data_IF_052371492706
#
_entry.id   IF_052371492706
#
_cell.length_a   1.000
_cell.length_b   1.000
_cell.length_c   1.000
_cell.angle_alpha   90.00
_cell.angle_beta   90.00
_cell.angle_gamma   90.00
#
_symmetry.space_group_name_H-M   'P 1'
#
loop_
_entity.id
_entity.type
_entity.pdbx_description
1 polymer ?
#
# COMPACT_ATOMS: atom_id res chain seq x y z
N UNK A 1 -24.84 -18.78 -19.38
CA UNK A 1 -23.60 -18.86 -18.73
C UNK A 1 -23.49 -17.58 -18.02
N UNK A 2 -23.17 -17.68 -16.88
CA UNK A 2 -22.95 -16.47 -16.02
C UNK A 2 -21.56 -16.09 -16.24
N UNK A 3 -21.34 -14.50 -17.05
CA UNK A 3 -20.34 -14.12 -16.87
C UNK A 3 -19.87 -13.42 -16.14
N UNK A 4 -19.04 -14.25 -15.09
CA UNK A 4 -17.94 -13.40 -13.77
C UNK A 4 -17.18 -12.34 -14.18
N UNK A 5 -17.00 -11.35 -13.65
CA UNK A 5 -16.08 -10.16 -14.34
C UNK A 5 -14.96 -11.09 -14.29
N UNK A 6 -13.96 -10.53 -15.25
CA UNK A 6 -12.77 -11.23 -15.58
C UNK A 6 -12.17 -9.84 -14.42
N UNK A 7 -11.75 -9.70 -12.97
CA UNK A 7 -11.02 -9.22 -12.41
C UNK A 7 -9.52 -8.76 -12.60
N UNK A 8 -8.73 -8.23 -13.40
CA UNK A 8 -7.60 -8.08 -13.63
C UNK A 8 -6.84 -6.91 -13.01
N UNK A 9 -7.27 -6.15 -11.56
CA UNK A 9 -6.70 -5.50 -10.54
C UNK A 9 -7.07 -5.37 -9.22
N UNK A 10 -6.06 -5.61 -8.64
CA UNK A 10 -5.80 -5.72 -7.25
C UNK A 10 -5.64 -4.57 -6.70
N UNK A 11 -5.30 -4.40 -5.77
CA UNK A 11 -5.04 -3.56 -4.37
C UNK A 11 -4.70 -4.19 -3.04
N UNK A 12 -3.29 -4.88 -2.74
CA UNK A 12 -2.97 -5.45 -1.67
C UNK A 12 -2.60 -4.58 -0.83
N UNK A 13 -2.59 -4.89 0.75
CA UNK A 13 -2.09 -4.23 1.89
C UNK A 13 -0.70 -4.65 1.91
N UNK A 14 0.25 -4.37 2.69
CA UNK A 14 1.49 -4.77 4.04
C UNK A 14 1.74 -3.72 4.73
N UNK A 15 1.99 -4.59 5.87
CA UNK A 15 2.09 -3.87 7.34
C UNK A 15 3.21 -4.46 7.61
N UNK A 16 4.22 -3.12 8.02
CA UNK A 16 5.42 -4.02 8.62
C UNK A 16 5.02 -4.04 10.16
N UNK A 17 5.45 -4.86 10.71
CA UNK A 17 5.43 -5.40 12.23
C UNK A 17 6.80 -5.38 12.80
N UNK A 18 7.34 -4.25 13.96
CA UNK A 18 8.76 -4.78 14.64
C UNK A 18 8.42 -5.24 15.87
N UNK A 19 9.25 -6.24 16.17
CA UNK A 19 9.46 -6.87 17.65
C UNK A 19 9.04 -5.94 18.82
N UNK A 20 7.92 -6.93 19.39
CA UNK A 20 7.15 -6.15 20.25
C UNK A 20 5.84 -5.20 20.28
N UNK A 21 5.45 -5.05 18.63
CA UNK A 21 4.63 -4.37 18.59
C UNK A 21 3.31 -5.55 18.16
N UNK A 22 1.96 -5.07 19.28
CA UNK A 22 1.20 -5.94 19.13
C UNK A 22 -0.61 -5.41 18.49
N UNK A 23 -0.03 -4.17 18.21
CA UNK A 23 -1.60 -3.60 17.62
C UNK A 23 -1.28 -2.83 16.08
N UNK A 24 -2.34 -2.66 15.51
CA UNK A 24 -2.04 -2.43 14.19
C UNK A 24 -1.73 -0.98 14.39
N UNK A 25 -2.53 -0.06 15.24
CA UNK A 25 -2.08 1.83 15.52
C UNK A 25 -0.47 1.56 15.74
N UNK A 26 0.11 0.88 16.74
CA UNK A 26 1.59 0.63 16.54
C UNK A 26 2.58 0.36 15.24
N UNK A 27 1.89 -0.11 14.13
CA UNK A 27 2.89 -0.61 13.36
C UNK A 27 2.22 0.05 11.92
N UNK A 28 1.64 1.10 12.30
CA UNK A 28 0.83 2.06 10.92
C UNK A 28 1.63 2.97 11.43
N UNK A 29 2.14 3.93 13.22
CA UNK A 29 3.00 4.53 13.33
C UNK A 29 4.68 3.94 13.12
N UNK A 30 4.33 3.36 12.04
CA UNK A 30 6.31 2.74 11.96
C UNK A 30 6.87 3.74 10.43
N UNK A 31 7.28 4.81 10.99
CA UNK A 31 8.25 5.87 10.58
C UNK A 31 9.22 5.18 9.24
N UNK A 32 10.05 3.73 9.82
CA UNK A 32 11.06 3.33 8.69
C UNK A 32 11.06 2.13 8.71
N UNK A 33 11.29 1.21 7.88
CA UNK A 33 11.20 -0.20 7.46
C UNK A 33 12.54 -0.21 8.03
N UNK A 34 12.64 -2.12 7.57
CA UNK A 34 14.07 -2.67 7.87
C UNK A 34 14.58 -3.03 6.37
N UNK A 35 16.22 -2.93 6.37
CA UNK A 35 16.46 -3.20 5.23
C UNK A 35 15.65 -4.63 4.33
N UNK A 36 16.04 -6.06 5.58
CA UNK A 36 15.30 -6.96 4.69
C UNK A 36 13.82 -6.57 4.57
N UNK A 37 12.91 -5.77 5.24
CA UNK A 37 11.48 -5.39 4.47
C UNK A 37 12.23 -4.77 3.19
N UNK A 38 12.48 -4.05 2.88
CA UNK A 38 12.50 -3.01 1.81
C UNK A 38 13.06 -3.82 0.77
N UNK A 39 13.75 -4.95 0.37
CA UNK A 39 14.72 -6.21 -0.05
C UNK A 39 13.42 -7.10 -0.99
N UNK A 40 12.01 -7.16 0.59
CA UNK A 40 11.34 -7.93 0.29
C UNK A 40 10.40 -6.88 -0.82
N UNK A 41 9.97 -5.94 -0.42
CA UNK A 41 9.18 -4.99 -1.40
C UNK A 41 9.95 -4.49 -2.85
N UNK A 42 11.19 -4.65 -3.10
CA UNK A 42 11.72 -4.62 -4.18
C UNK A 42 11.69 -6.17 -5.27
N UNK A 43 11.72 -7.38 -4.35
CA UNK A 43 11.67 -8.33 -5.05
C UNK A 43 10.21 -8.69 -5.18
N UNK A 44 8.94 -8.06 -4.50
CA UNK A 44 7.68 -8.45 -4.83
C UNK A 44 7.12 -7.64 -6.12
N UNK A 45 7.70 -6.24 -6.52
CA UNK A 45 7.36 -5.77 -7.28
C UNK A 45 8.35 -4.13 -7.39
N UNK A 46 7.82 -3.17 -8.38
CA UNK A 46 8.87 -2.11 -8.54
C UNK A 46 8.08 -1.23 -7.57
N UNK A 47 9.38 -0.22 -7.16
CA UNK A 47 8.95 1.16 -6.53
C UNK A 47 8.73 1.97 -7.64
N UNK A 48 7.67 2.36 -7.72
CA UNK A 48 6.91 3.29 -8.44
C UNK A 48 6.76 5.00 -7.66
N UNK A 49 7.16 5.88 -8.38
CA UNK A 49 6.77 7.39 -7.96
C UNK A 49 4.77 7.58 -8.87
N UNK A 50 4.26 8.31 -7.46
CA UNK A 50 2.71 8.08 -7.42
C UNK A 50 2.38 9.23 -8.35
N UNK A 51 3.58 10.81 -8.11
CA UNK A 51 2.39 11.93 -9.17
C UNK A 51 3.23 11.62 -10.32
N UNK A 52 1.90 11.70 -11.40
CA UNK A 52 2.02 11.82 -12.57
C UNK A 52 1.95 10.28 -12.93
N UNK A 53 1.51 9.13 -11.89
CA UNK A 53 1.45 7.82 -12.54
C UNK A 53 0.06 7.63 -13.37
N UNK A 54 0.33 7.07 -14.21
CA UNK A 54 -1.12 6.99 -15.35
C UNK A 54 -1.66 5.63 -15.51
N UNK A 55 -0.81 4.16 -14.98
CA UNK A 55 -1.64 2.61 -14.81
C UNK A 55 -1.91 2.64 -13.78
N UNK A 56 -2.31 1.61 -12.89
CA UNK A 56 -3.68 1.62 -11.89
C UNK A 56 -2.89 1.75 -10.65
N UNK A 57 -4.11 2.87 -10.30
CA UNK A 57 -3.38 3.59 -8.73
C UNK A 57 -3.97 3.09 -7.51
N UNK A 58 -4.72 2.11 -7.58
CA UNK A 58 -5.40 1.68 -6.58
C UNK A 58 -5.92 2.23 -5.50
N UNK A 59 -6.27 3.30 -5.96
CA UNK A 59 -7.16 4.26 -5.14
C UNK A 59 -6.12 5.65 -4.65
N UNK A 60 -4.56 5.33 -4.75
CA UNK A 60 -3.62 6.16 -4.13
C UNK A 60 -3.74 7.59 -5.14
N UNK A 61 -3.23 8.63 -4.32
CA UNK A 61 -3.20 10.06 -5.02
C UNK A 61 -1.93 9.96 -5.76
N UNK A 62 -2.23 10.43 -7.10
CA UNK A 62 -0.98 10.91 -8.34
C UNK A 62 -1.47 12.33 -8.45
N UNK A 63 -1.58 13.29 -7.90
CA UNK A 63 -1.67 14.60 -8.47
C UNK A 63 -1.19 15.56 -7.33
N UNK A 64 -1.25 14.99 -5.74
CA UNK A 64 -0.90 15.84 -4.46
C UNK A 64 0.18 15.43 -3.46
N UNK A 65 -0.03 13.77 -3.77
CA UNK A 65 1.03 13.50 -2.95
C UNK A 65 0.48 12.83 -1.57
N UNK A 66 -0.66 13.47 -1.38
CA UNK A 66 -1.71 12.93 -0.38
C UNK A 66 -1.51 11.71 0.19
N UNK A 67 -1.20 10.62 -0.14
CA UNK A 67 -1.30 9.54 0.09
C UNK A 67 0.16 8.37 -0.10
N UNK A 68 1.32 9.68 -0.10
CA UNK A 68 2.78 9.36 -0.19
C UNK A 68 2.96 9.48 -1.42
N UNK A 69 4.38 9.41 -1.21
CA UNK A 69 5.43 9.83 -2.98
C UNK A 69 5.37 8.69 -3.79
N UNK A 70 5.80 7.43 -2.97
CA UNK A 70 6.17 6.32 -3.74
C UNK A 70 5.27 5.31 -3.19
N UNK A 71 5.26 4.07 -4.08
CA UNK A 71 4.28 2.92 -3.76
C UNK A 71 5.11 1.47 -4.28
N UNK A 72 4.95 0.33 -4.17
CA UNK A 72 5.13 -0.78 -5.07
C UNK A 72 3.80 -1.08 -5.76
N UNK A 73 4.36 -1.37 -7.00
CA UNK A 73 3.54 -1.95 -8.33
C UNK A 73 4.22 -2.98 -8.89
N UNK A 74 3.22 -4.03 -9.31
CA UNK A 74 3.63 -4.88 -10.22
C UNK A 74 2.18 -5.58 -11.17
N UNK A 75 3.10 -6.03 -12.53
CA UNK A 75 1.88 -6.16 -13.46
C UNK A 75 2.80 -7.55 -13.86
N UNK A 76 1.90 -8.79 -13.74
CA UNK A 76 1.95 -9.86 -14.06
C UNK A 76 0.67 -10.73 -15.25
N UNK A 77 0.67 -11.07 -16.39
CA UNK A 77 0.01 -11.94 -17.27
C UNK A 77 -1.03 -10.64 -16.99
N UNK A 78 -1.61 -9.32 -17.58
CA UNK A 78 -2.07 -8.74 -17.33
C UNK A 78 -2.97 -8.34 -16.50
N UNK A 79 -2.44 -8.74 -14.78
CA UNK A 79 -3.18 -8.63 -13.37
C UNK A 79 -1.88 -7.25 -13.03
N UNK A 80 -2.48 -5.85 -12.85
CA UNK A 80 -1.98 -4.88 -12.59
C UNK A 80 -2.01 -5.02 -10.73
N UNK A 81 -1.22 -4.99 -9.75
CA UNK A 81 -1.38 -4.93 -8.49
C UNK A 81 -0.68 -3.35 -7.96
N UNK A 82 -0.92 -2.77 -7.05
CA UNK A 82 -0.93 -1.93 -5.96
C UNK A 82 -0.56 -1.86 -4.86
N UNK A 83 0.34 -1.80 -4.42
CA UNK A 83 0.63 -2.03 -3.05
C UNK A 83 0.63 -1.12 -2.09
N UNK A 84 -0.51 -0.99 -1.04
CA UNK A 84 -0.34 -0.06 0.08
C UNK A 84 0.26 -0.43 0.84
N UNK A 85 1.76 -0.27 1.14
CA UNK A 85 2.71 -0.53 2.33
C UNK A 85 2.64 0.79 3.24
N UNK A 86 2.06 0.45 4.33
CA UNK A 86 2.23 1.06 5.35
C UNK A 86 3.24 2.17 5.77
N UNK A 87 4.71 1.86 5.71
CA UNK A 87 5.70 2.76 5.67
C UNK A 87 6.03 3.97 4.50
N UNK A 88 5.41 3.63 3.74
CA UNK A 88 5.25 4.14 2.37
C UNK A 88 3.70 5.50 2.25
N UNK A 89 2.97 5.40 2.97
CA UNK A 89 1.52 5.85 3.41
C UNK A 89 2.13 7.54 4.44
N UNK A 90 1.48 8.46 4.04
CA UNK A 90 1.97 9.58 4.93
C UNK A 90 1.58 9.29 6.12
N UNK A 91 2.82 9.60 7.30
CA UNK A 91 2.79 9.60 8.74
C UNK A 91 2.19 10.99 9.27
N UNK A 92 0.90 11.20 9.96
CA UNK A 92 0.75 12.70 10.60
C UNK A 92 0.52 12.51 11.86
N UNK A 93 1.16 12.80 13.05
CA UNK A 93 0.94 12.64 14.06
C UNK A 93 0.03 13.18 15.22
N UNK A 94 -0.64 14.01 14.55
CA UNK A 94 -1.71 14.49 14.71
C UNK A 94 -2.74 13.80 14.74
N UNK A 95 -3.32 12.95 13.55
CA UNK A 95 -4.21 12.06 13.27
C UNK A 95 -4.38 10.99 14.12
N UNK A 96 -5.25 10.70 15.07
CA UNK A 96 -5.66 10.09 15.54
C UNK A 96 -7.02 8.90 15.14
N UNK A 97 -7.14 9.63 13.66
CA UNK A 97 -7.63 8.33 13.28
C UNK A 97 -6.90 8.24 11.28
N UNK A 98 -5.45 7.59 11.84
CA UNK A 98 -4.86 7.33 10.82
C UNK A 98 -4.92 6.04 10.61
N UNK A 99 -5.53 4.90 10.99
CA UNK A 99 -5.93 3.99 11.20
C UNK A 99 -7.10 4.16 10.28
N UNK A 100 -8.31 4.92 10.97
CA UNK A 100 -9.43 5.34 9.75
C UNK A 100 -9.29 5.16 8.38
N UNK A 101 -8.02 5.89 8.21
CA UNK A 101 -7.77 6.33 6.67
C UNK A 101 -6.96 5.25 5.93
N UNK A 102 -6.38 4.46 6.50
CA UNK A 102 -5.75 3.75 5.90
C UNK A 102 -7.16 2.03 6.00
N UNK A 103 -7.76 1.73 6.51
CA UNK A 103 -8.62 1.06 6.57
C UNK A 103 -9.51 0.74 5.83
N UNK A 104 -9.94 2.10 4.97
CA UNK A 104 -10.89 1.45 3.71
C UNK A 104 -9.73 1.05 2.45
N UNK A 105 -8.03 0.68 2.85
CA UNK A 105 -7.74 0.78 1.78
C UNK A 105 -7.18 -1.08 2.35
N UNK A 106 -7.28 -0.66 3.34
CA UNK A 106 -6.73 -2.30 3.73
C UNK A 106 -7.82 -3.73 3.93
N UNK A 107 -8.69 -3.15 4.10
CA UNK A 107 -10.01 -3.82 5.12
C UNK A 107 -10.53 -4.49 3.86
N UNK A 108 -9.98 -5.29 2.42
CA UNK A 108 -10.41 -6.46 1.39
C UNK A 108 -8.96 -7.36 1.26
N UNK A 109 -8.77 -7.63 2.75
CA UNK A 109 -8.57 -9.57 2.87
C UNK A 109 -9.28 -9.98 4.41
N UNK A 110 -10.44 -9.76 3.78
CA UNK A 110 -11.35 -11.09 5.01
C UNK A 110 -11.89 -11.52 3.78
#
# INVERSE_FOLDING_TARGET
MDEQPIYTRYKVGIMFCRAGQSTEEHMYNNEHSSAAFDEFLDFIGQRVRLKGWDQYKGGLDTRGDTTGTHSIYCEYQAHEVMFHVSTLLPFTPSNRQQGSNIYPFLSVVE
#
